data_IF_855268598640
#
_entry.id   IF_855268598640
#
_cell.length_a   1.000
_cell.length_b   1.000
_cell.length_c   1.000
_cell.angle_alpha   90.00
_cell.angle_beta   90.00
_cell.angle_gamma   90.00
#
_symmetry.space_group_name_H-M   'P 1'
#
loop_
_entity.id
_entity.type
_entity.pdbx_description
1 polymer ?
#
# COMPACT_ATOMS: atom_id res chain seq x y z
N UNK A 1 -6.78 0.34 11.80
CA UNK A 1 -6.19 -0.33 12.85
C UNK A 1 -6.33 -1.87 13.58
N UNK A 2 -7.89 -2.67 12.83
CA UNK A 2 -8.06 -3.66 13.20
C UNK A 2 -7.43 -4.54 12.69
N UNK A 3 -6.61 -4.52 11.65
CA UNK A 3 -5.75 -5.48 10.91
C UNK A 3 -4.35 -5.84 11.59
N UNK A 4 -3.70 -4.65 12.34
CA UNK A 4 -2.71 -4.42 12.68
C UNK A 4 -2.75 -5.11 14.28
N UNK A 5 -4.01 -5.16 14.58
CA UNK A 5 -4.21 -5.56 16.23
C UNK A 5 -4.64 -7.22 16.24
N UNK A 6 -5.27 -7.46 15.11
CA UNK A 6 -5.43 -9.21 14.57
C UNK A 6 -4.21 -9.52 14.32
N UNK A 7 -2.47 -9.00 13.21
CA UNK A 7 -1.62 -9.61 13.34
C UNK A 7 -1.25 -9.85 14.46
N UNK A 8 -0.94 -8.63 15.50
CA UNK A 8 -0.29 -8.42 16.42
C UNK A 8 -0.87 -9.81 17.42
N UNK A 9 -1.95 -10.02 17.77
CA UNK A 9 -2.12 -11.34 18.51
C UNK A 9 -2.16 -12.99 18.01
N UNK A 10 -2.43 -12.77 16.66
CA UNK A 10 -2.03 -14.10 15.88
C UNK A 10 -1.41 -14.34 15.38
N UNK A 11 -0.09 -13.80 14.41
CA UNK A 11 1.38 -13.56 13.95
C UNK A 11 2.09 -12.57 14.40
N UNK A 12 2.42 -12.04 15.73
CA UNK A 12 3.49 -11.10 15.61
C UNK A 12 4.98 -11.06 14.77
N UNK A 13 4.95 -12.09 14.17
CA UNK A 13 6.26 -12.17 13.64
C UNK A 13 6.41 -11.92 11.97
N UNK A 14 4.99 -11.64 11.74
CA UNK A 14 4.78 -11.44 10.15
C UNK A 14 5.65 -10.14 9.93
N UNK A 15 6.03 -10.39 8.10
CA UNK A 15 6.75 -9.69 7.51
C UNK A 15 5.38 -8.92 7.08
N UNK A 16 4.80 -7.69 6.97
CA UNK A 16 4.08 -6.48 6.59
C UNK A 16 3.96 -6.09 4.90
N UNK A 17 3.00 -6.26 4.06
CA UNK A 17 2.78 -5.50 3.14
C UNK A 17 1.85 -4.20 3.51
N UNK A 18 1.96 -2.86 2.55
CA UNK A 18 0.99 -2.12 2.89
C UNK A 18 0.45 -2.03 1.46
N UNK A 19 -0.67 -2.29 1.26
CA UNK A 19 -1.94 -1.89 0.37
C UNK A 19 -2.19 -0.19 0.28
N UNK A 20 -1.54 0.55 -0.92
CA UNK A 20 -2.50 1.61 -0.84
C UNK A 20 -3.04 1.37 -1.97
N UNK A 21 -4.01 2.74 -1.67
CA UNK A 21 -5.19 2.89 -2.80
C UNK A 21 -4.54 3.93 -3.65
N UNK A 22 -4.12 3.10 -5.02
CA UNK A 22 -4.04 3.54 -6.53
C UNK A 22 -4.59 5.14 -6.89
N UNK A 23 -3.76 6.17 -6.80
CA UNK A 23 -4.67 7.37 -7.96
C UNK A 23 -5.36 6.80 -8.91
N UNK A 24 -6.86 7.11 -8.93
CA UNK A 24 -7.35 6.66 -10.35
C UNK A 24 -8.21 7.96 -10.15
N UNK A 25 -8.51 8.30 -10.95
CA UNK A 25 -9.59 9.46 -11.29
C UNK A 25 -10.94 9.45 -11.75
N UNK A 26 -11.47 7.55 -12.14
CA UNK A 26 -12.45 6.93 -12.41
C UNK A 26 -12.80 6.10 -13.85
N UNK A 27 -11.37 6.83 -14.24
CA UNK A 27 -11.86 6.40 -15.88
C UNK A 27 -10.74 5.32 -16.62
N UNK A 28 -9.97 5.36 -15.70
CA UNK A 28 -8.35 4.05 -16.01
C UNK A 28 -8.85 2.61 -15.86
N UNK A 29 -10.07 2.60 -15.30
CA UNK A 29 -10.54 0.70 -14.91
C UNK A 29 -11.71 0.70 -14.78
N UNK A 30 -12.01 -0.43 -15.96
CA UNK A 30 -13.80 -0.63 -15.87
C UNK A 30 -14.21 -0.98 -14.55
N UNK A 31 -13.35 -2.05 -13.81
CA UNK A 31 -13.53 -2.13 -11.86
C UNK A 31 -13.01 -2.24 -10.99
N UNK A 32 -13.08 -0.33 -11.15
CA UNK A 32 -11.99 0.12 -9.36
C UNK A 32 -12.54 -0.89 -8.32
N UNK A 33 -11.66 -0.91 -7.37
CA UNK A 33 -11.73 -1.77 -6.44
C UNK A 33 -11.10 -1.08 -5.31
N UNK A 34 -11.05 0.20 -5.47
CA UNK A 34 -9.98 1.38 -4.94
C UNK A 34 -11.06 1.82 -3.70
N UNK A 35 -12.48 1.73 -3.88
CA UNK A 35 -13.50 1.90 -2.73
C UNK A 35 -13.58 0.47 -1.31
N UNK A 36 -13.18 0.03 -2.33
CA UNK A 36 -12.79 -1.70 -1.15
C UNK A 36 -11.69 -1.95 -0.37
N UNK A 37 -10.40 -1.14 -1.12
CA UNK A 37 -9.01 -1.85 -0.53
C UNK A 37 -8.68 -0.55 -1.02
N UNK A 38 -7.40 -0.86 -0.44
CA UNK A 38 -6.04 0.45 -0.62
C UNK A 38 -6.03 1.40 0.84
N UNK A 39 -5.02 1.72 1.01
CA UNK A 39 -4.86 2.55 2.69
C UNK A 39 -5.19 3.98 1.34
N UNK A 40 -5.67 4.58 1.54
CA UNK A 40 -5.54 6.61 1.51
C UNK A 40 -4.52 7.08 1.62
N UNK A 41 -3.94 7.93 0.97
CA UNK A 41 -2.93 9.07 0.94
C UNK A 41 -2.75 9.35 2.82
N UNK A 42 -3.22 9.93 3.07
CA UNK A 42 -3.73 10.46 4.16
C UNK A 42 -3.60 9.52 5.69
N UNK A 43 -4.09 8.09 5.30
CA UNK A 43 -4.15 7.03 6.23
C UNK A 43 -2.72 6.77 6.37
N UNK A 44 -1.69 6.67 5.43
CA UNK A 44 -0.50 5.44 5.31
C UNK A 44 0.56 5.93 6.30
N UNK A 45 1.26 7.48 6.85
CA UNK A 45 1.71 7.93 7.47
C UNK A 45 1.42 7.36 8.62
N UNK A 46 0.34 7.47 9.82
CA UNK A 46 -0.44 6.92 10.49
C UNK A 46 -0.26 5.22 10.73
N UNK A 47 -0.70 4.54 9.63
CA UNK A 47 0.06 3.06 9.58
C UNK A 47 0.86 3.08 9.79
N UNK A 48 2.08 3.27 9.02
CA UNK A 48 3.53 2.84 9.22
C UNK A 48 3.87 2.98 10.50
N UNK A 49 3.56 4.42 11.33
CA UNK A 49 3.71 4.44 12.20
C UNK A 49 3.39 3.31 13.66
N UNK A 50 2.11 3.24 13.01
CA UNK A 50 1.27 2.39 14.01
C UNK A 50 2.15 0.78 14.16
N UNK A 51 2.57 0.44 12.78
CA UNK A 51 3.26 -0.57 12.37
C UNK A 51 4.65 -0.61 13.44
N UNK A 52 5.41 0.25 12.81
CA UNK A 52 6.65 0.51 14.01
C UNK A 52 6.33 0.29 15.34
N UNK A 53 5.33 1.00 15.94
CA UNK A 53 4.98 0.45 17.73
C UNK A 53 4.68 -0.46 17.98
N UNK A 54 3.97 -0.96 16.95
CA UNK A 54 3.38 -2.54 17.17
C UNK A 54 4.48 -4.02 17.05
N UNK A 55 5.41 -2.97 17.06
CA UNK A 55 7.02 -4.04 16.50
C UNK A 55 6.96 -5.04 14.97
N UNK A 56 5.85 -4.59 14.31
CA UNK A 56 5.85 -5.06 12.59
C UNK A 56 6.97 -4.77 11.68
N UNK A 57 7.33 -5.43 10.78
CA UNK A 57 8.28 -4.86 9.68
C UNK A 57 7.34 -4.83 8.38
N UNK A 58 7.54 -3.84 7.98
CA UNK A 58 6.96 -3.76 6.63
C UNK A 58 7.76 -3.69 5.67
N UNK A 59 7.78 -4.53 4.58
CA UNK A 59 8.28 -4.97 3.83
C UNK A 59 8.39 -4.60 2.20
N UNK A 60 7.12 -4.17 1.95
CA UNK A 60 6.46 -4.51 0.53
C UNK A 60 5.11 -3.04 0.45
N UNK A 61 5.29 -2.55 -0.58
CA UNK A 61 4.27 -1.76 -1.02
C UNK A 61 3.53 -2.17 -2.02
N UNK A 62 2.35 -2.66 -1.93
CA UNK A 62 1.24 -2.77 -2.96
C UNK A 62 0.23 -2.06 -3.73
N UNK A 63 -0.13 -2.17 -4.51
CA UNK A 63 -1.37 -1.67 -5.09
C UNK A 63 -1.82 -2.23 -6.18
N UNK A 64 -3.74 -1.84 -6.71
CA UNK A 64 -4.14 -2.84 -7.65
C UNK A 64 -4.35 -1.20 -8.47
N UNK A 65 -5.01 -1.33 -9.57
CA UNK A 65 -5.05 -0.15 -10.36
C UNK A 65 -6.73 -0.35 -10.72
N UNK A 66 -7.49 -1.50 -9.88
CA UNK A 66 -8.79 -2.10 -10.62
C UNK A 66 -8.15 -3.01 -11.89
N UNK A 67 -9.41 -3.96 -11.89
CA UNK A 67 -9.79 -4.81 -12.99
C UNK A 67 -9.74 -4.24 -14.66
N UNK A 68 -9.48 -4.99 -15.74
CA UNK A 68 -9.66 -4.05 -16.97
C UNK A 68 -8.85 -2.83 -16.96
N UNK A 69 -7.43 -2.47 -16.55
CA UNK A 69 -7.16 -1.42 -16.57
C UNK A 69 -6.65 -1.13 -18.39
N UNK A 70 -7.34 -0.18 -19.24
CA UNK A 70 -7.19 0.62 -20.17
C UNK A 70 -6.01 1.38 -20.77
N UNK A 71 -5.95 2.36 -19.46
CA UNK A 71 -5.03 3.12 -19.82
C UNK A 71 -3.67 2.89 -18.94
N UNK A 72 -2.49 2.67 -19.40
CA UNK A 72 -1.68 2.59 -19.17
C UNK A 72 -0.81 4.04 -17.59
N UNK A 73 -1.50 4.71 -17.93
CA UNK A 73 -0.68 5.93 -17.42
C UNK A 73 -1.40 5.97 -16.02
N UNK A 74 -2.36 4.70 -15.49
CA UNK A 74 -2.69 5.16 -13.82
C UNK A 74 -1.54 3.78 -13.57
N UNK A 75 -0.48 2.90 -13.95
CA UNK A 75 -0.06 2.51 -13.50
C UNK A 75 1.01 3.41 -13.20
N UNK A 76 1.88 4.70 -14.30
CA UNK A 76 2.85 5.55 -13.80
C UNK A 76 2.79 6.13 -12.40
N UNK A 77 1.35 6.79 -12.09
CA UNK A 77 0.25 7.03 -11.29
C UNK A 77 0.63 6.47 -9.71
N UNK A 78 0.11 5.18 -9.91
CA UNK A 78 0.37 4.14 -8.72
C UNK A 78 1.54 3.98 -8.14
N UNK A 79 2.48 3.61 -9.27
CA UNK A 79 4.25 3.59 -9.12
C UNK A 79 4.74 4.80 -8.29
N UNK A 80 4.12 5.69 -8.67
CA UNK A 80 4.49 7.43 -8.20
C UNK A 80 4.10 7.49 -6.55
N UNK A 81 2.68 7.15 -6.73
CA UNK A 81 2.15 6.96 -5.30
C UNK A 81 2.94 6.26 -4.35
N UNK A 82 3.11 4.62 -4.84
CA UNK A 82 4.21 4.13 -3.90
C UNK A 82 5.48 4.35 -3.38
N UNK A 83 5.93 5.07 -4.62
CA UNK A 83 7.20 5.55 -4.13
C UNK A 83 7.05 6.82 -3.02
N UNK A 84 6.16 7.20 -2.91
CA UNK A 84 5.84 8.12 -1.53
C UNK A 84 6.31 7.48 -0.30
N UNK A 85 5.45 6.52 -0.48
CA UNK A 85 5.32 5.40 0.84
C UNK A 85 6.89 5.18 1.07
N UNK A 86 7.65 4.51 0.24
CA UNK A 86 9.00 4.28 0.42
C UNK A 86 10.07 5.61 1.16
N UNK A 87 9.60 7.02 0.60
CA UNK A 87 10.29 7.93 0.77
C UNK A 87 9.39 8.16 2.85
N UNK A 88 8.31 7.80 2.73
CA UNK A 88 7.55 8.18 4.07
C UNK A 88 8.67 7.22 4.98
N UNK A 89 8.64 6.05 4.92
CA UNK A 89 9.02 5.08 5.76
C UNK A 89 10.85 4.83 5.63
N UNK A 90 11.27 5.56 4.92
CA UNK A 90 12.70 5.88 5.16
C UNK A 90 12.91 7.47 6.05
N UNK A 91 11.55 8.42 6.12
CA UNK A 91 11.76 9.79 7.13
C UNK A 91 11.45 8.55 7.94
N UNK A 92 10.31 8.00 8.27
CA UNK A 92 10.31 7.22 10.04
C UNK A 92 11.32 6.27 10.09
N UNK A 93 12.78 6.42 9.66
CA UNK A 93 13.67 5.60 9.91
C UNK A 93 13.23 3.85 9.92
N UNK A 94 12.36 3.84 9.17
CA UNK A 94 12.05 2.06 9.27
C UNK A 94 13.03 1.30 8.55
N UNK A 95 13.55 0.32 8.76
CA UNK A 95 14.23 -0.58 7.62
C UNK A 95 13.28 -0.65 6.49
N UNK A 96 14.82 -0.53 5.23
CA UNK A 96 14.15 -0.37 4.06
C UNK A 96 12.96 -1.82 3.43
N UNK A 97 12.22 -0.88 3.04
CA UNK A 97 11.04 -1.55 2.18
C UNK A 97 12.15 -2.03 0.74
N UNK A 98 11.88 -3.09 0.30
CA UNK A 98 12.70 -3.68 -1.19
C UNK A 98 11.63 -4.39 -1.74
N UNK A 99 10.13 -4.67 -1.60
CA UNK A 99 9.11 -4.99 -2.87
C UNK A 99 8.70 -4.07 -2.91
N UNK A 100 8.39 -3.79 -4.44
CA UNK A 100 6.91 -3.30 -4.76
C UNK A 100 6.41 -4.51 -5.42
N UNK A 101 4.69 -4.01 -5.31
CA UNK A 101 3.84 -4.48 -5.77
C UNK A 101 2.62 -4.02 -6.54
N UNK A 102 2.87 -4.51 -8.11
CA UNK A 102 1.78 -3.88 -8.50
C UNK A 102 0.94 -4.73 -9.27
N UNK A 103 0.71 -5.89 -8.59
CA UNK A 103 -0.59 -6.24 -8.55
C UNK A 103 -0.76 -6.69 -10.30
N UNK A 104 -2.43 -6.78 -10.59
CA UNK A 104 -2.63 -7.23 -12.01
C UNK A 104 -3.88 -7.23 -12.48
N UNK A 105 -4.27 -7.32 -13.98
CA UNK A 105 -4.94 -7.80 -14.34
C UNK A 105 -4.43 -7.69 -15.67
N UNK A 106 -3.57 -8.39 -16.23
CA UNK A 106 -2.83 -7.72 -17.48
C UNK A 106 -3.99 -8.31 -18.88
#
# INVERSE_FOLDING_TARGET
MMELEKMKKWHPKCNLLLRIKAPNDGHGSLRPLDKKFGALPEEVELLLQYAVVAGFRVVEVSFHVGSIAQDPIIYRHAIAAARAVFDMAAKLQMPAMRILNIEGWF
#
